data_IF_518604485142
#
_entry.id   IF_518604485142
#
_cell.length_a   1.000
_cell.length_b   1.000
_cell.length_c   1.000
_cell.angle_alpha   90.00
_cell.angle_beta   90.00
_cell.angle_gamma   90.00
#
_symmetry.space_group_name_H-M   'P 1'
#
loop_
_entity.id
_entity.type
_entity.pdbx_description
1 polymer ?
#
# COMPACT_ATOMS: atom_id res chain seq x y z
N UNK A 1 -1.13 -8.97 -13.68
CA UNK A 1 -1.06 -7.55 -12.80
C UNK A 1 -2.34 -7.58 -11.97
N UNK A 2 -2.53 -7.50 -10.77
CA UNK A 2 -3.65 -7.15 -9.69
C UNK A 2 -3.93 -6.13 -9.27
N UNK A 3 -4.92 -5.64 -8.84
CA UNK A 3 -4.95 -4.67 -7.52
C UNK A 3 -5.79 -5.39 -6.71
N UNK A 4 -5.75 -4.94 -5.31
CA UNK A 4 -6.13 -4.81 -4.34
C UNK A 4 -6.33 -3.62 -3.37
N UNK A 5 -7.76 -3.63 -3.19
CA UNK A 5 -8.87 -3.32 -2.35
C UNK A 5 -7.93 -2.92 -1.08
N UNK A 6 -7.38 -1.07 -0.50
CA UNK A 6 -7.15 -1.05 0.48
C UNK A 6 -8.77 -0.41 1.46
N UNK A 7 -8.64 -0.51 2.57
CA UNK A 7 -9.53 0.25 3.42
C UNK A 7 -8.44 1.11 4.39
N UNK A 8 -8.69 2.22 4.65
CA UNK A 8 -7.73 3.39 5.41
C UNK A 8 -8.83 3.41 6.86
N UNK A 9 -7.70 3.80 7.91
CA UNK A 9 -8.43 4.51 9.01
C UNK A 9 -8.36 6.31 9.04
N UNK A 10 -9.29 6.71 9.33
CA UNK A 10 -9.81 8.27 8.95
C UNK A 10 -8.24 9.14 9.34
N UNK A 11 -7.30 8.74 10.42
CA UNK A 11 -6.12 9.40 10.73
C UNK A 11 -5.43 9.45 9.73
N UNK A 12 -5.13 8.81 8.96
CA UNK A 12 -4.11 7.36 7.66
C UNK A 12 -4.79 8.97 6.98
N UNK A 13 -5.67 8.73 6.36
CA UNK A 13 -6.29 9.81 4.92
C UNK A 13 -6.14 11.22 5.46
N UNK A 14 -6.46 11.52 6.60
CA UNK A 14 -5.90 12.72 6.91
C UNK A 14 -4.66 13.48 6.84
N UNK A 15 -3.94 12.32 7.75
CA UNK A 15 -2.61 12.91 7.09
C UNK A 15 -1.75 12.89 5.47
N UNK A 16 -2.52 11.83 5.09
CA UNK A 16 -2.30 11.58 3.66
C UNK A 16 -2.57 13.25 2.88
N UNK A 17 -3.78 13.45 3.25
CA UNK A 17 -4.39 15.19 2.53
C UNK A 17 -3.53 16.02 3.05
N UNK A 18 -2.92 16.08 4.47
CA UNK A 18 -1.95 16.75 4.84
C UNK A 18 -0.40 17.11 4.46
N UNK A 19 0.06 16.15 3.83
CA UNK A 19 0.99 15.93 2.91
C UNK A 19 0.67 15.78 1.16
N UNK A 20 -0.07 16.52 1.21
CA UNK A 20 -0.57 16.58 -0.38
C UNK A 20 -0.81 15.47 -1.26
N UNK A 21 -0.64 14.25 -0.65
CA UNK A 21 -0.40 12.82 -1.07
C UNK A 21 -1.92 11.76 -0.73
N UNK A 22 -2.38 11.03 -1.91
CA UNK A 22 -3.65 10.35 -1.52
C UNK A 22 -2.91 9.33 -0.87
N UNK A 23 -4.48 8.41 -0.17
CA UNK A 23 -3.62 7.47 1.01
C UNK A 23 -3.15 6.41 0.59
N UNK A 24 -3.70 6.25 -0.99
CA UNK A 24 -2.89 4.70 -1.51
C UNK A 24 -1.12 5.42 -1.57
N UNK A 25 -1.04 6.28 -2.37
CA UNK A 25 -0.02 6.98 -2.55
C UNK A 25 1.35 7.03 -0.92
N UNK A 26 0.25 7.70 -0.02
CA UNK A 26 0.95 7.56 1.03
C UNK A 26 1.49 6.28 1.64
N UNK A 27 0.66 4.85 1.37
CA UNK A 27 0.92 3.45 1.77
C UNK A 27 2.14 3.39 1.05
N UNK A 28 1.98 3.46 -0.08
CA UNK A 28 2.91 2.87 -1.25
C UNK A 28 4.35 3.40 -0.64
N UNK A 29 4.57 4.50 -0.23
CA UNK A 29 5.61 5.27 0.16
C UNK A 29 6.42 4.75 1.36
N UNK A 30 5.09 4.55 2.17
CA UNK A 30 5.49 4.17 3.54
C UNK A 30 5.75 2.42 3.38
N UNK A 31 5.33 1.45 2.20
CA UNK A 31 5.79 0.22 2.32
C UNK A 31 7.38 0.27 1.60
N UNK A 32 7.40 1.04 0.93
CA UNK A 32 8.54 0.99 -0.09
C UNK A 32 9.47 1.17 0.89
N UNK A 33 10.02 2.47 1.41
CA UNK A 33 10.92 2.73 2.75
C UNK A 33 10.88 2.03 3.81
N UNK A 34 9.86 1.22 4.09
CA UNK A 34 10.01 0.12 5.68
C UNK A 34 10.30 -1.29 5.22
N UNK A 35 10.02 -1.81 3.38
CA UNK A 35 10.23 -2.87 3.06
C UNK A 35 11.43 -3.20 2.00
N UNK A 36 11.45 -1.69 1.10
CA UNK A 36 12.39 -1.82 -0.02
C UNK A 36 11.19 -2.57 -1.05
N UNK A 37 9.89 -3.46 -0.81
CA UNK A 37 8.96 -3.54 -1.88
C UNK A 37 8.26 -2.45 -2.76
N UNK A 38 8.37 -2.18 -3.78
CA UNK A 38 7.82 -0.96 -4.46
C UNK A 38 6.84 -1.31 -5.59
N UNK A 39 5.54 -0.64 -4.98
CA UNK A 39 4.21 -0.95 -5.92
C UNK A 39 3.20 0.22 -6.10
N UNK A 40 2.92 0.10 -6.96
CA UNK A 40 1.50 1.67 -7.48
C UNK A 40 0.36 1.26 -6.94
N UNK A 41 0.54 3.00 -6.27
CA UNK A 41 -0.78 3.35 -5.93
C UNK A 41 -1.89 3.14 -7.23
N UNK A 42 -3.09 3.01 -6.60
CA UNK A 42 -4.30 3.11 -7.56
C UNK A 42 -5.03 4.23 -8.06
N UNK A 43 -4.36 5.66 -7.54
CA UNK A 43 -4.60 6.54 -7.82
C UNK A 43 -3.91 6.75 -9.40
N UNK A 44 -3.42 6.28 -9.80
CA UNK A 44 -2.48 6.23 -11.47
C UNK A 44 -3.27 5.52 -12.39
N UNK A 45 -4.06 4.70 -11.96
CA UNK A 45 -5.25 3.75 -12.87
C UNK A 45 -6.74 4.20 -12.44
N UNK A 46 -7.35 5.28 -12.57
CA UNK A 46 -8.47 5.79 -12.79
C UNK A 46 -9.29 5.21 -11.66
N UNK A 47 -9.24 4.94 -10.39
CA UNK A 47 -9.95 4.57 -9.15
C UNK A 47 -11.15 5.59 -9.43
N UNK A 48 -12.13 4.36 -8.35
CA UNK A 48 -13.15 5.66 -8.00
C UNK A 48 -12.75 6.20 -7.35
N UNK A 49 -13.67 6.79 -7.19
CA UNK A 49 -13.31 8.51 -5.54
C UNK A 49 -13.70 7.71 -4.20
N UNK A 50 -13.10 7.96 -3.05
CA UNK A 50 -12.85 7.14 -2.02
C UNK A 50 -12.87 6.05 -1.78
N UNK A 51 -12.17 5.10 -3.03
CA UNK A 51 -11.81 3.81 -2.85
C UNK A 51 -10.66 4.01 -3.38
N UNK A 52 -9.38 3.16 -2.35
CA UNK A 52 -7.83 3.21 -2.46
C UNK A 52 -7.53 1.85 -3.07
N UNK A 53 -6.55 1.52 -4.07
CA UNK A 53 -5.85 0.64 -4.56
C UNK A 53 -4.89 0.06 -4.27
N UNK A 54 -3.56 -0.99 -4.20
CA UNK A 54 -2.78 -0.72 -4.48
C UNK A 54 -2.91 -2.05 -5.63
N UNK A 55 -1.76 -1.81 -7.12
CA UNK A 55 -1.16 -2.51 -7.67
C UNK A 55 0.19 -3.49 -7.11
N UNK A 56 0.55 -4.42 -7.60
CA UNK A 56 0.99 -5.17 -7.42
C UNK A 56 1.71 -6.10 -8.95
N UNK A 57 3.16 -6.23 -9.14
CA UNK A 57 3.27 -7.25 -10.37
C UNK A 57 4.50 -8.58 -9.48
N UNK A 58 3.47 -9.80 -10.15
CA UNK A 58 4.16 -10.83 -10.04
C UNK A 58 5.27 -11.63 -10.76
N UNK A 59 6.09 -11.16 -10.91
CA UNK A 59 7.65 -11.37 -11.94
C UNK A 59 8.14 -12.68 -10.76
N UNK A 60 8.53 -12.60 -10.18
CA UNK A 60 9.07 -13.70 -9.47
C UNK A 60 8.67 -14.78 -8.67
N UNK A 61 9.75 -15.71 -8.60
CA UNK A 61 9.45 -16.87 -8.52
C UNK A 61 8.86 -17.19 -7.28
N UNK A 62 7.84 -18.39 -7.01
CA UNK A 62 7.18 -18.82 -5.95
C UNK A 62 7.65 -18.29 -4.50
N UNK A 63 8.70 -18.89 -4.24
CA UNK A 63 9.97 -19.06 -3.22
C UNK A 63 10.18 -17.31 -2.79
N UNK A 64 10.29 -16.48 -3.97
CA UNK A 64 10.97 -15.15 -3.40
C UNK A 64 9.50 -14.70 -3.31
N UNK A 65 8.31 -14.63 -3.99
CA UNK A 65 7.02 -14.49 -3.45
C UNK A 65 6.85 -14.50 -2.42
N UNK A 66 6.87 -15.83 -1.70
CA UNK A 66 6.56 -16.39 -0.12
C UNK A 66 7.74 -15.06 1.39
N UNK A 67 8.50 -14.99 0.66
CA UNK A 67 9.36 -13.84 1.46
C UNK A 67 8.75 -12.52 1.16
N UNK A 68 8.53 -12.05 0.08
CA UNK A 68 7.87 -10.49 0.27
C UNK A 68 6.18 -10.51 0.52
N UNK A 69 5.57 -11.49 0.31
CA UNK A 69 4.32 -11.65 1.06
C UNK A 69 4.50 -11.66 2.77
N UNK A 70 5.28 -12.33 3.23
CA UNK A 70 6.12 -11.87 4.91
C UNK A 70 6.01 -10.58 5.08
N UNK A 71 6.87 -10.40 4.36
CA UNK A 71 7.33 -8.71 4.37
C UNK A 71 6.59 -7.61 4.27
N UNK A 72 5.61 -7.92 3.41
CA UNK A 72 4.08 -7.08 3.08
C UNK A 72 3.46 -7.05 4.28
N UNK A 73 2.98 -8.75 5.05
CA UNK A 73 2.00 -8.78 5.63
C UNK A 73 2.67 -8.21 7.11
N UNK A 74 3.67 -8.08 7.47
CA UNK A 74 4.34 -7.21 8.28
C UNK A 74 4.02 -5.84 8.31
N UNK A 75 4.36 -5.48 7.28
CA UNK A 75 4.25 -4.21 7.25
C UNK A 75 2.68 -3.59 7.14
N UNK A 76 2.04 -4.28 6.70
CA UNK A 76 0.87 -3.90 6.72
C UNK A 76 0.05 -3.76 8.13
N UNK A 77 0.18 -4.99 8.97
CA UNK A 77 -0.24 -4.72 10.28
C UNK A 77 0.37 -3.87 11.35
N UNK A 78 1.86 -3.57 11.06
CA UNK A 78 2.33 -2.14 11.28
C UNK A 78 1.64 -1.06 11.25
N UNK A 79 1.39 -1.09 10.16
CA UNK A 79 0.55 0.15 9.24
C UNK A 79 -0.93 0.29 10.04
N UNK A 80 -1.71 -0.47 10.20
CA UNK A 80 -2.47 -0.48 10.81
C UNK A 80 -2.97 -0.40 12.44
N UNK A 81 -1.90 -0.37 13.11
CA UNK A 81 -1.55 -0.44 14.57
C UNK A 81 -1.28 0.98 14.27
N UNK A 82 -0.43 1.54 13.66
CA UNK A 82 0.24 3.15 14.03
C UNK A 82 -0.94 4.06 13.68
N UNK A 83 -1.64 3.77 12.66
CA UNK A 83 -2.24 4.10 11.99
C UNK A 83 -3.89 3.76 12.51
N UNK A 84 -3.73 3.19 13.67
CA UNK A 84 -5.46 3.09 14.29
C UNK A 84 -6.17 4.41 15.00
#
# INVERSE_FOLDING_TARGET
MHFHALKFQKKAIEYAKSKNMTPDEFYCFQLLGKTGICVLSGNDFKQRPGTYHLRTTFLPPVDQMKEMVERFHTFHMSFLHEWK
#
